data_IF_891052005630
#
_entry.id   IF_891052005630
#
_cell.length_a   1.000
_cell.length_b   1.000
_cell.length_c   1.000
_cell.angle_alpha   90.00
_cell.angle_beta   90.00
_cell.angle_gamma   90.00
#
_symmetry.space_group_name_H-M   'P 1'
#
loop_
_entity.id
_entity.type
_entity.pdbx_description
1 polymer ?
#
# COMPACT_ATOMS: atom_id res chain seq x y z
N UNK A 1 12.58 -7.73 -18.27
CA UNK A 1 12.96 -7.79 -16.90
C UNK A 1 13.41 -9.06 -16.31
N UNK A 2 14.44 -8.76 -15.23
CA UNK A 2 14.96 -10.22 -15.04
C UNK A 2 14.22 -10.56 -13.99
N UNK A 3 13.66 -12.04 -14.04
CA UNK A 3 12.93 -13.02 -12.87
C UNK A 3 13.37 -12.59 -11.85
N UNK A 4 13.85 -12.46 -11.08
CA UNK A 4 14.69 -11.76 -9.70
C UNK A 4 13.58 -10.75 -9.58
N UNK A 5 13.39 -9.28 -9.70
CA UNK A 5 12.80 -8.11 -9.83
C UNK A 5 11.70 -8.22 -9.72
N UNK A 6 10.77 -9.33 -10.45
CA UNK A 6 9.42 -9.55 -10.73
C UNK A 6 9.13 -10.03 -9.52
N UNK A 7 9.42 -11.02 -8.90
CA UNK A 7 8.99 -11.79 -7.63
C UNK A 7 9.22 -10.65 -6.12
N UNK A 8 10.36 -10.19 -6.26
CA UNK A 8 10.49 -8.78 -4.82
C UNK A 8 9.38 -7.76 -5.40
N UNK A 9 9.10 -7.79 -6.74
CA UNK A 9 7.75 -6.64 -6.57
C UNK A 9 6.90 -7.75 -6.67
N UNK A 10 6.15 -8.45 -6.58
CA UNK A 10 5.14 -9.23 -6.27
C UNK A 10 5.07 -9.28 -4.75
N UNK A 11 6.22 -9.79 -4.11
CA UNK A 11 5.95 -9.59 -2.54
C UNK A 11 5.49 -8.34 -2.33
N UNK A 12 5.86 -7.18 -2.70
CA UNK A 12 5.62 -5.54 -2.28
C UNK A 12 4.31 -5.71 -2.61
N UNK A 13 3.93 -6.11 -3.67
CA UNK A 13 2.22 -5.81 -4.13
C UNK A 13 1.39 -7.16 -3.71
N UNK A 14 1.72 -8.16 -2.83
CA UNK A 14 0.76 -8.38 -2.30
C UNK A 14 0.72 -8.18 -0.77
N UNK A 15 1.73 -7.05 -0.13
CA UNK A 15 1.50 -6.27 1.00
C UNK A 15 0.62 -5.46 0.82
N UNK A 16 0.74 -4.96 -0.53
CA UNK A 16 -0.32 -3.45 -0.70
C UNK A 16 -2.17 -3.69 -0.42
N UNK A 17 -1.86 -5.53 -1.82
CA UNK A 17 -2.99 -5.85 -1.78
C UNK A 17 -3.52 -6.06 -0.39
N UNK A 18 -3.00 -6.89 0.51
CA UNK A 18 -3.28 -7.32 1.93
C UNK A 18 -3.54 -6.13 2.36
N UNK A 19 -3.71 -4.82 2.94
CA UNK A 19 -3.63 -3.68 2.89
C UNK A 19 -4.81 -3.13 2.68
N UNK A 20 -4.84 -2.74 1.18
CA UNK A 20 -6.25 -2.79 0.98
C UNK A 20 -7.21 -3.55 1.11
N UNK A 21 -7.40 -4.90 1.18
CA UNK A 21 -8.45 -5.62 1.60
C UNK A 21 -8.74 -5.40 3.15
N UNK A 22 -7.56 -4.96 4.07
CA UNK A 22 -8.13 -4.30 5.66
C UNK A 22 -8.61 -2.99 5.15
N UNK A 23 -8.55 -2.72 4.71
CA UNK A 23 -8.63 -1.25 4.49
C UNK A 23 -10.34 -1.44 3.76
N UNK A 24 -10.62 -2.23 3.24
CA UNK A 24 -12.23 -2.79 2.80
C UNK A 24 -12.78 -2.76 3.85
N UNK A 25 -12.03 -3.80 4.64
CA UNK A 25 -12.60 -4.94 5.40
C UNK A 25 -13.38 -3.45 6.64
N UNK A 26 -12.00 -2.80 6.52
CA UNK A 26 -12.60 -1.78 8.15
C UNK A 26 -13.70 -0.99 7.37
N UNK A 27 -14.05 -0.55 6.67
CA UNK A 27 -14.93 0.16 5.53
C UNK A 27 -16.09 -0.37 6.06
N UNK A 28 -16.35 -1.51 5.71
CA UNK A 28 -17.39 -2.62 5.31
C UNK A 28 -17.78 -2.99 7.16
N UNK A 29 -17.43 -2.77 7.71
CA UNK A 29 -17.67 -3.13 9.34
C UNK A 29 -17.96 -1.69 10.31
N UNK A 30 -16.65 -0.47 9.65
CA UNK A 30 -17.30 0.82 10.73
C UNK A 30 -18.30 1.88 9.99
N UNK A 31 -17.87 2.03 8.83
CA UNK A 31 -18.99 2.94 8.23
C UNK A 31 -20.51 2.82 7.70
N UNK A 32 -21.60 3.08 7.52
CA UNK A 32 -22.45 2.89 6.76
C UNK A 32 -22.06 2.79 5.61
N UNK A 33 -23.06 1.87 5.13
CA UNK A 33 -22.96 1.80 3.11
C UNK A 33 -24.36 2.75 2.83
N UNK A 34 -24.14 3.10 1.40
CA UNK A 34 -23.50 3.39 0.35
C UNK A 34 -21.92 4.35 1.54
N UNK A 35 -21.02 4.29 0.68
CA UNK A 35 -19.97 5.47 0.70
C UNK A 35 -19.57 6.15 -0.80
N UNK A 36 -19.24 7.50 -0.32
CA UNK A 36 -18.98 8.05 -1.79
C UNK A 36 -17.31 8.73 -1.51
N UNK A 37 -16.85 8.57 -2.59
CA UNK A 37 -15.15 8.83 -2.38
C UNK A 37 -15.02 9.49 -3.88
N UNK A 38 -14.51 10.60 -4.11
CA UNK A 38 -14.44 11.52 -5.03
C UNK A 38 -15.44 11.33 -6.20
N UNK A 39 -16.76 11.52 -5.84
CA UNK A 39 -17.81 11.32 -6.59
C UNK A 39 -18.25 9.91 -6.95
N UNK A 40 -17.48 8.63 -6.57
CA UNK A 40 -17.65 7.54 -6.79
C UNK A 40 -18.90 6.88 -5.78
N UNK A 41 -20.01 6.05 -5.89
CA UNK A 41 -20.63 5.59 -4.86
C UNK A 41 -20.39 3.87 -4.78
N UNK A 42 -19.59 3.67 -3.53
CA UNK A 42 -19.43 2.46 -3.18
C UNK A 42 -20.48 1.97 -2.71
N UNK A 43 -21.44 0.31 -3.12
CA UNK A 43 -22.55 0.20 -2.15
C UNK A 43 -21.57 -0.89 -1.38
N UNK A 44 -22.31 -1.75 -0.89
CA UNK A 44 -22.03 -2.64 0.27
C UNK A 44 -21.18 -3.90 -0.71
N UNK A 45 -22.15 -4.53 -1.99
CA UNK A 45 -21.81 -5.26 -2.35
C UNK A 45 -20.49 -5.13 -3.61
N UNK A 46 -20.07 -3.85 -3.93
CA UNK A 46 -18.94 -3.25 -4.66
C UNK A 46 -17.69 -3.79 -3.51
N UNK A 47 -18.32 -3.16 -2.21
CA UNK A 47 -17.06 -3.46 -1.47
C UNK A 47 -16.44 -4.89 -1.14
N UNK A 48 -17.80 -5.89 -1.01
CA UNK A 48 -17.06 -7.08 -0.74
C UNK A 48 -16.77 -7.91 -2.22
N UNK A 49 -17.44 -7.04 -3.25
CA UNK A 49 -17.00 -7.79 -4.46
C UNK A 49 -14.93 -7.25 -4.85
N UNK A 50 -14.85 -5.88 -4.68
CA UNK A 50 -13.47 -5.81 -4.55
C UNK A 50 -12.47 -6.64 -3.33
N UNK A 51 -13.01 -6.70 -2.17
CA UNK A 51 -12.57 -7.70 -1.32
C UNK A 51 -12.47 -8.75 -1.61
N UNK A 52 -13.58 -10.06 -2.22
CA UNK A 52 -12.94 -11.22 -3.08
C UNK A 52 -12.02 -11.08 -3.78
N UNK A 53 -11.65 -9.96 -4.30
CA UNK A 53 -11.20 -10.09 -5.81
C UNK A 53 -9.32 -9.58 -5.01
N UNK A 54 -9.52 -8.84 -4.00
CA UNK A 54 -8.42 -8.54 -3.34
C UNK A 54 -7.48 -10.42 -2.99
N UNK A 55 -8.73 -11.07 -2.36
CA UNK A 55 -7.95 -12.34 -1.46
C UNK A 55 -7.56 -12.92 -2.31
N UNK A 56 -8.30 -12.92 -4.16
CA UNK A 56 -7.80 -13.76 -5.09
C UNK A 56 -6.38 -13.31 -5.38
N UNK A 57 -5.95 -12.73 -5.95
CA UNK A 57 -4.72 -11.59 -5.91
C UNK A 57 -3.82 -11.54 -5.10
N UNK A 58 -4.23 -11.57 -3.48
CA UNK A 58 -3.38 -11.78 -3.08
C UNK A 58 -2.33 -13.25 -3.17
N UNK A 59 -3.50 -13.70 -3.05
CA UNK A 59 -3.42 -15.61 -2.94
C UNK A 59 -2.62 -15.50 -4.23
N UNK A 60 -2.43 -15.10 -5.91
CA UNK A 60 -2.10 -15.27 -6.81
C UNK A 60 -0.51 -14.72 -6.72
N UNK A 61 -0.27 -13.55 -6.06
CA UNK A 61 0.83 -13.14 -6.09
C UNK A 61 1.86 -13.42 -4.62
N UNK A 62 1.35 -14.08 -3.46
CA UNK A 62 1.70 -14.54 -2.75
C UNK A 62 2.42 -16.07 -2.95
N UNK A 63 1.34 -16.91 -3.76
CA UNK A 63 1.84 -18.01 -4.51
C UNK A 63 3.27 -18.05 -5.63
N UNK A 64 2.80 -16.91 -6.44
CA UNK A 64 4.24 -16.57 -7.09
C UNK A 64 5.67 -16.21 -6.28
N UNK A 65 5.27 -15.19 -5.44
CA UNK A 65 6.64 -15.07 -4.84
C UNK A 65 6.83 -15.96 -4.05
N UNK A 66 6.60 -16.47 -3.01
CA UNK A 66 7.33 -17.60 -2.75
C UNK A 66 7.45 -18.60 -3.16
N UNK A 67 6.66 -19.30 -3.90
CA UNK A 67 7.05 -20.71 -4.87
C UNK A 67 8.42 -20.36 -6.12
N UNK A 68 8.61 -18.77 -6.37
CA UNK A 68 9.79 -18.87 -7.40
C UNK A 68 11.29 -19.14 -6.49
N UNK A 69 11.50 -20.52 -7.20
CA UNK A 69 12.96 -21.03 -6.48
C UNK A 69 14.50 -19.83 -6.62
N UNK A 70 14.57 -19.01 -5.35
CA UNK A 70 16.01 -17.95 -5.95
C UNK A 70 17.33 -18.54 -5.75
N UNK A 71 17.92 -18.72 -7.06
CA UNK A 71 19.76 -18.36 -6.49
C UNK A 71 20.39 -17.32 -6.09
N UNK A 72 20.06 -16.48 -6.60
CA UNK A 72 20.86 -15.34 -5.25
C UNK A 72 20.26 -14.46 -4.93
N UNK A 73 20.21 -14.14 -3.79
CA UNK A 73 19.06 -13.72 -2.85
C UNK A 73 19.62 -11.83 -3.08
N UNK A 74 20.81 -11.44 -3.38
CA UNK A 74 21.29 -10.23 -2.62
C UNK A 74 20.56 -8.75 -3.84
N UNK A 75 20.42 -9.09 -5.37
CA UNK A 75 19.94 -8.03 -6.03
C UNK A 75 18.67 -7.96 -5.95
N UNK A 76 17.60 -9.01 -5.82
CA UNK A 76 16.34 -8.74 -5.48
C UNK A 76 15.88 -8.14 -4.29
N UNK A 77 16.43 -8.61 -3.40
CA UNK A 77 16.02 -7.62 -1.84
C UNK A 77 16.26 -6.04 -2.11
N UNK A 78 17.33 -5.42 -2.97
CA UNK A 78 17.59 -4.04 -2.74
C UNK A 78 16.50 -3.26 -3.82
N UNK A 79 16.19 -4.71 -5.16
CA UNK A 79 14.85 -4.12 -6.04
C UNK A 79 13.62 -3.56 -5.05
N UNK A 80 13.08 -4.81 -4.19
CA UNK A 80 12.50 -4.52 -3.49
C UNK A 80 12.18 -3.41 -2.47
N UNK A 81 13.41 -3.38 -1.34
CA UNK A 81 13.77 -1.63 -1.03
C UNK A 81 13.17 -0.78 -1.64
N UNK A 82 14.28 -0.16 -3.07
CA UNK A 82 13.94 0.69 -3.36
C UNK A 82 12.43 1.05 -4.25
N UNK A 83 11.29 0.01 -4.39
CA UNK A 83 10.00 -0.51 -5.12
C UNK A 83 9.49 0.49 -3.85
N UNK A 84 9.69 -0.22 -2.42
CA UNK A 84 8.94 0.16 -1.09
C UNK A 84 9.65 1.10 -0.45
N UNK A 85 10.35 1.67 -0.65
CA UNK A 85 11.17 3.40 -0.78
C UNK A 85 10.53 4.56 -1.59
N UNK A 86 10.25 4.14 -2.28
CA UNK A 86 9.57 5.11 -3.15
C UNK A 86 8.16 5.00 -3.57
N UNK A 87 7.10 4.21 -3.45
CA UNK A 87 6.27 4.04 -3.13
C UNK A 87 5.50 4.77 -1.63
N UNK A 88 6.30 4.55 -0.36
CA UNK A 88 6.38 5.36 0.74
C UNK A 88 6.77 6.72 0.62
N UNK A 89 7.26 6.84 -0.41
CA UNK A 89 7.92 8.44 -0.71
C UNK A 89 6.65 9.22 -0.94
N UNK A 90 6.11 8.68 -2.40
CA UNK A 90 4.75 9.10 -2.75
C UNK A 90 3.84 8.83 -2.12
N UNK A 91 3.72 8.60 -1.08
CA UNK A 91 2.61 8.18 0.19
C UNK A 91 2.71 9.45 0.92
N UNK A 92 4.03 9.46 1.79
CA UNK A 92 4.29 10.90 2.23
C UNK A 92 4.03 11.80 1.54
N UNK A 93 4.25 12.06 0.44
CA UNK A 93 4.11 13.14 -0.65
C UNK A 93 3.03 13.57 -0.32
N UNK A 94 1.75 12.83 -0.57
CA UNK A 94 0.25 13.12 -0.61
C UNK A 94 -0.27 13.22 0.14
N UNK A 95 -0.04 12.49 1.64
CA UNK A 95 -0.18 12.81 2.96
C UNK A 95 0.15 14.45 3.25
N UNK A 96 1.36 14.98 3.06
CA UNK A 96 1.68 16.13 3.09
C UNK A 96 1.50 16.82 2.36
N UNK A 97 1.30 16.92 1.29
CA UNK A 97 0.43 17.60 0.22
C UNK A 97 -0.91 18.34 0.75
N UNK A 98 -1.92 17.26 1.46
CA UNK A 98 -3.04 17.24 2.11
C UNK A 98 -2.73 18.09 3.14
N UNK A 99 -2.19 17.94 4.07
CA UNK A 99 -1.53 19.26 5.21
C UNK A 99 -1.40 20.48 4.97
N UNK A 100 -0.71 20.55 3.75
CA UNK A 100 0.13 21.97 3.01
C UNK A 100 -1.01 22.63 2.28
N UNK A 101 -1.99 22.10 1.67
CA UNK A 101 -3.01 22.71 1.02
C UNK A 101 -4.56 23.17 1.83
N UNK A 102 -4.48 22.07 2.59
CA UNK A 102 -5.74 22.37 3.46
C UNK A 102 -7.12 21.47 2.88
N UNK A 103 -6.55 20.68 2.10
CA UNK A 103 -7.34 19.94 1.38
C UNK A 103 -8.78 18.79 2.16
N UNK A 104 -9.73 19.41 2.34
CA UNK A 104 -11.02 18.78 3.25
C UNK A 104 -11.18 17.69 2.40
N UNK A 105 -10.84 15.92 3.07
CA UNK A 105 -11.29 14.85 2.29
C UNK A 105 -12.73 14.16 3.75
N UNK A 106 -13.45 14.15 3.36
CA UNK A 106 -14.80 13.73 3.66
C UNK A 106 -15.29 12.01 3.54
N UNK A 107 -15.34 11.38 4.53
CA UNK A 107 -15.77 9.77 3.44
C UNK A 107 -17.78 9.72 4.39
N UNK A 108 -18.38 9.89 3.67
CA UNK A 108 -19.80 9.87 3.92
C UNK A 108 -20.09 10.86 5.19
N UNK A 109 -20.02 11.80 4.71
CA UNK A 109 -19.94 12.97 5.90
C UNK A 109 -18.77 13.34 6.78
N UNK A 110 -18.33 12.20 7.28
CA UNK A 110 -17.04 12.25 8.23
C UNK A 110 -16.05 12.87 7.79
N UNK A 111 -15.82 14.10 8.28
CA UNK A 111 -14.67 14.61 8.08
C UNK A 111 -13.00 14.19 8.12
N UNK A 112 -12.34 13.43 7.25
CA UNK A 112 -10.75 12.67 8.33
C UNK A 112 -10.06 13.94 8.89
N UNK A 113 -9.63 13.92 10.27
CA UNK A 113 -8.77 14.98 10.87
C UNK A 113 -7.27 14.99 10.09
N UNK A 114 -6.99 15.97 10.35
CA UNK A 114 -5.90 16.55 9.49
C UNK A 114 -4.66 15.47 10.25
N UNK A 115 -4.62 15.46 12.08
CA UNK A 115 -3.42 14.83 12.35
C UNK A 115 -3.26 12.99 12.10
N UNK A 116 -4.91 12.55 11.55
CA UNK A 116 -4.14 11.34 10.71
C UNK A 116 -3.55 11.05 9.71
N UNK A 117 -3.67 12.68 8.60
CA UNK A 117 -2.52 12.97 7.41
C UNK A 117 -0.65 13.27 8.52
N UNK A 118 -0.83 13.77 9.47
CA UNK A 118 0.62 13.80 10.29
C UNK A 118 0.96 12.69 10.65
N UNK A 119 0.44 11.57 11.11
CA UNK A 119 0.80 10.59 11.45
C UNK A 119 1.14 9.54 10.03
N UNK A 120 0.57 9.48 9.22
CA UNK A 120 0.51 9.18 8.10
C UNK A 120 1.61 9.59 7.12
N UNK A 121 2.20 10.87 7.08
CA UNK A 121 2.98 11.43 6.36
C UNK A 121 4.46 10.94 7.67
N UNK A 122 4.46 10.61 8.41
CA UNK A 122 5.42 10.69 9.73
C UNK A 122 6.05 9.20 9.35
N UNK A 123 4.90 8.27 9.32
CA UNK A 123 5.23 6.66 9.32
C UNK A 123 5.71 6.35 8.33
N UNK A 124 5.44 7.12 6.97
CA UNK A 124 5.55 6.87 5.48
C UNK A 124 6.91 7.49 4.88
N UNK A 125 6.58 8.37 5.76
CA UNK A 125 8.14 8.92 5.35
C UNK A 125 9.61 8.45 6.05
N UNK A 126 9.47 7.79 7.34
CA UNK A 126 9.74 6.77 8.11
C UNK A 126 10.10 5.40 7.28
N UNK A 127 9.23 5.19 6.99
CA UNK A 127 9.33 3.47 5.81
C UNK A 127 9.77 3.98 4.47
N UNK A 128 9.67 4.74 4.08
CA UNK A 128 11.04 5.25 2.90
C UNK A 128 12.01 5.77 3.43
N UNK A 129 12.66 6.33 4.16
CA UNK A 129 13.57 6.34 4.58
C UNK A 129 14.75 4.96 4.86
N UNK A 130 13.65 3.84 5.81
CA UNK A 130 14.43 2.65 6.22
C UNK A 130 14.46 1.94 5.06
N UNK A 131 13.67 1.88 3.92
CA UNK A 131 13.81 0.98 2.83
C UNK A 131 14.79 1.40 1.89
N UNK A 132 15.18 2.74 1.62
CA UNK A 132 16.16 3.07 0.84
C UNK A 132 17.38 2.98 1.77
N UNK A 133 17.47 2.67 2.88
CA UNK A 133 18.95 2.66 4.13
C UNK A 133 18.97 0.99 3.96
N UNK A 134 18.22 0.61 3.93
CA UNK A 134 18.46 -0.79 4.05
C UNK A 134 18.67 -1.46 2.41
N UNK A 135 18.26 -0.91 1.28
CA UNK A 135 18.14 -0.99 -0.04
C UNK A 135 20.14 -0.60 -0.37
N UNK A 136 20.65 0.90 0.07
CA UNK A 136 22.04 0.87 0.59
C UNK A 136 22.89 0.11 0.79
N UNK A 137 22.36 -0.79 2.25
CA UNK A 137 23.81 -0.81 2.74
C UNK A 137 24.90 -2.07 1.55
N UNK A 138 26.10 -1.53 1.73
CA UNK A 138 26.96 -2.43 1.13
C UNK A 138 26.72 -4.33 1.32
N UNK A 139 27.38 -5.10 0.92
CA UNK A 139 27.46 -6.52 0.32
C UNK A 139 28.33 -7.07 1.76
N UNK A 140 28.43 -7.49 2.95
CA UNK A 140 29.48 -8.09 3.37
C UNK A 140 29.13 -9.42 3.21
#
# INVERSE_FOLDING_TARGET
MPKKNLREIAKFASGLVAADFLCGLWFYLSMPTPITLFGYTFTAQQIIFWMVFDVILFAFLAHFAWTMKNRRRTDGERTFHNVAGTVFALVALLHLSRLLFGWQFTIDGWSVPYWLNGLGTVVTAFLSYLSFHLGSEPKK
#
